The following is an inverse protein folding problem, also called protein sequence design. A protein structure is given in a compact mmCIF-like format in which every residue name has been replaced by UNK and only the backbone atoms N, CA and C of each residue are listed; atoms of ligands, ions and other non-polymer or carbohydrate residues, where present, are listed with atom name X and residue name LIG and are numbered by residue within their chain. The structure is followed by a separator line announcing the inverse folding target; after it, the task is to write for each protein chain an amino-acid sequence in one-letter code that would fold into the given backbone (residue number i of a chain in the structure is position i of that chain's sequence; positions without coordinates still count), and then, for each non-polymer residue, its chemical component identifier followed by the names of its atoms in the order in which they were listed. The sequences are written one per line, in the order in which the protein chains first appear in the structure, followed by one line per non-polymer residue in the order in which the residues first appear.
data_IF_622575038263
#
_entry.id   IF_622575038263
#
_cell.length_a   1.000
_cell.length_b   1.000
_cell.length_c   1.000
_cell.angle_alpha   90.00
_cell.angle_beta   90.00
_cell.angle_gamma   90.00
#
_symmetry.space_group_name_H-M   'P 1'
#
loop_
_entity.id
_entity.type
_entity.pdbx_description
1 polymer ?
#
# COMPACT_ATOMS: atom_id res chain seq x y z
N UNK A 1 -9.99 -4.49 -19.81
CA UNK A 1 -10.21 -4.43 -18.37
C UNK A 1 -8.68 -3.87 -17.83
N UNK A 2 -9.23 -2.47 -16.96
CA UNK A 2 -7.70 -2.05 -16.65
C UNK A 2 -7.10 -2.96 -15.74
N UNK A 3 -6.09 -2.68 -15.29
CA UNK A 3 -5.31 -3.39 -14.25
C UNK A 3 -5.11 -2.49 -13.22
N UNK A 4 -5.06 -2.66 -11.92
CA UNK A 4 -5.07 -2.05 -10.92
C UNK A 4 -3.69 -1.87 -10.01
N UNK A 5 -3.47 -0.86 -9.60
CA UNK A 5 -2.07 -0.76 -9.16
C UNK A 5 -2.28 -0.51 -7.74
N UNK A 6 -1.98 -1.44 -6.62
CA UNK A 6 -2.02 -0.81 -5.36
C UNK A 6 -1.04 0.26 -4.82
N UNK A 7 -1.57 0.77 -3.47
CA UNK A 7 -0.97 1.92 -2.75
C UNK A 7 -1.20 1.37 -1.37
N UNK A 8 -0.51 1.29 -0.47
CA UNK A 8 -0.65 0.91 0.74
C UNK A 8 -0.20 2.66 1.18
N UNK A 9 -1.20 3.30 2.06
CA UNK A 9 -0.76 4.46 2.35
C UNK A 9 -1.17 4.44 4.13
N UNK A 10 -0.33 5.45 4.48
CA UNK A 10 -0.99 5.57 6.12
C UNK A 10 -1.22 6.59 6.27
N UNK A 11 -1.90 7.40 5.16
CA UNK A 11 -1.94 9.24 5.52
C UNK A 11 -1.06 10.10 5.69
N UNK A 12 -1.38 11.28 5.78
CA UNK A 12 -0.86 12.26 6.46
C UNK A 12 -0.36 13.10 5.83
N UNK A 13 0.20 13.79 5.56
CA UNK A 13 0.75 15.23 5.06
C UNK A 13 2.26 14.23 3.96
N UNK A 14 2.95 13.29 4.84
CA UNK A 14 3.86 12.81 4.57
C UNK A 14 3.86 11.98 3.56
N UNK A 15 2.34 11.03 3.47
CA UNK A 15 2.36 10.37 2.20
C UNK A 15 1.18 11.27 1.02
N UNK A 16 1.25 11.86 1.19
CA UNK A 16 0.97 12.51 -0.19
C UNK A 16 1.36 12.53 -1.17
N UNK A 17 2.76 12.91 -1.73
CA UNK A 17 4.05 12.82 -2.28
C UNK A 17 4.11 11.48 -3.13
N UNK A 18 4.33 10.57 -2.41
CA UNK A 18 3.84 9.58 -2.63
C UNK A 18 2.49 8.64 -3.52
N UNK A 19 1.47 9.18 -2.57
CA UNK A 19 0.40 9.19 -3.40
C UNK A 19 0.23 9.71 -4.86
N UNK A 20 1.02 10.68 -4.70
CA UNK A 20 0.69 11.84 -6.36
C UNK A 20 1.81 10.93 -7.18
N UNK A 21 2.93 10.69 -6.66
CA UNK A 21 3.70 9.79 -7.76
C UNK A 21 2.87 8.53 -8.52
N UNK A 22 1.85 7.40 -7.13
CA UNK A 22 1.59 6.80 -7.61
C UNK A 22 0.16 6.95 -8.80
N UNK A 23 -0.77 7.99 -8.53
CA UNK A 23 -1.99 8.86 -9.41
C UNK A 23 -1.00 9.13 -10.64
N UNK A 24 0.68 9.36 -10.55
CA UNK A 24 1.12 9.57 -12.21
C UNK A 24 1.61 8.80 -12.80
N UNK A 25 1.79 7.42 -12.03
CA UNK A 25 2.10 5.97 -12.52
C UNK A 25 0.79 5.46 -13.14
N UNK A 26 0.10 5.70 -12.42
CA UNK A 26 -1.76 5.13 -13.12
C UNK A 26 -2.17 5.70 -14.14
N UNK A 27 -2.13 6.72 -14.15
CA UNK A 27 -2.39 7.90 -15.20
C UNK A 27 -1.50 6.81 -16.37
N UNK A 28 -0.44 6.96 -16.43
CA UNK A 28 0.60 6.77 -17.23
C UNK A 28 0.39 5.39 -17.99
N UNK A 29 -0.19 4.37 -17.48
CA UNK A 29 -0.31 3.18 -17.63
C UNK A 29 -1.25 2.98 -17.90
N UNK A 30 -2.32 4.12 -18.08
CA UNK A 30 -3.87 3.54 -18.01
C UNK A 30 -4.36 3.06 -16.63
N UNK A 31 -4.05 2.70 -15.76
CA UNK A 31 -4.80 1.94 -14.71
C UNK A 31 -5.48 2.33 -13.47
N UNK A 32 -6.35 1.45 -12.87
CA UNK A 32 -7.23 1.80 -11.75
C UNK A 32 -5.92 1.92 -10.66
N UNK A 33 -6.51 3.15 -9.27
CA UNK A 33 -5.79 2.72 -8.10
C UNK A 33 -6.56 2.33 -7.51
N UNK A 34 -6.05 1.42 -6.38
CA UNK A 34 -6.37 1.01 -5.01
C UNK A 34 -5.60 1.52 -3.53
N UNK A 35 -6.24 2.12 -2.94
CA UNK A 35 -5.46 2.87 -2.15
C UNK A 35 -5.74 2.23 -0.79
N UNK A 36 -5.09 1.49 0.03
CA UNK A 36 -5.46 0.48 1.18
C UNK A 36 -4.66 1.20 2.68
N UNK A 37 -5.40 0.82 3.45
CA UNK A 37 -4.59 1.30 4.69
C UNK A 37 -4.89 0.02 5.56
N UNK A 38 -3.91 -0.25 6.21
CA UNK A 38 -3.68 -1.64 6.89
C UNK A 38 -3.55 -1.13 8.45
N UNK A 39 -4.64 -1.62 9.09
CA UNK A 39 -4.24 -1.19 11.09
C UNK A 39 -3.76 -2.71 11.25
N UNK A 40 -3.08 -2.32 12.19
CA UNK A 40 -2.51 -3.41 12.79
C UNK A 40 -1.85 -2.80 14.46
N UNK A 41 -2.89 -3.25 15.32
CA UNK A 41 -2.08 -2.97 16.80
C UNK A 41 -1.49 -3.78 17.13
N UNK A 42 -1.28 -4.88 16.68
CA UNK A 42 -0.37 -6.09 17.57
C UNK A 42 0.57 -5.34 18.03
N UNK A 43 1.41 -4.60 17.23
CA UNK A 43 2.64 -3.52 17.83
C UNK A 43 2.32 -3.23 19.07
N UNK A 44 1.58 -2.80 19.90
CA UNK A 44 0.98 -2.24 20.74
C UNK A 44 1.20 -3.25 22.12
N UNK A 45 1.29 -4.65 22.04
CA UNK A 45 1.57 -5.67 23.03
C UNK A 45 0.13 -5.51 23.50
N UNK A 46 -0.97 -5.55 23.32
CA UNK A 46 -2.01 -5.38 24.39
C UNK A 46 -3.27 -6.49 23.93
N UNK A 47 -3.64 -7.37 24.59
CA UNK A 47 -4.68 -8.85 24.34
C UNK A 47 -5.57 -8.12 25.05
N UNK A 48 -6.95 -7.86 24.25
CA UNK A 48 -8.38 -7.89 24.47
C UNK A 48 -8.67 -7.24 25.83
N UNK A 49 -8.39 -5.74 25.71
CA UNK A 49 -8.98 -4.67 26.59
C UNK A 49 -9.70 -4.04 26.02
N UNK A 50 -11.07 -3.29 26.95
CA UNK A 50 -12.21 -2.98 26.29
C UNK A 50 -11.74 -1.36 25.67
N UNK A 51 -10.91 -0.79 25.96
CA UNK A 51 -10.22 0.43 25.46
C UNK A 51 -9.15 0.38 24.04
N UNK A 52 -8.81 -0.58 23.55
CA UNK A 52 -8.57 -1.51 22.74
C UNK A 52 -9.06 -1.53 21.34
N UNK A 53 -10.49 -1.80 21.94
CA UNK A 53 -11.74 -1.73 21.07
C UNK A 53 -12.01 -0.52 20.23
N UNK A 54 -11.96 0.48 20.92
CA UNK A 54 -12.19 1.90 20.82
C UNK A 54 -11.23 2.39 20.40
N UNK A 55 -9.80 2.07 20.39
CA UNK A 55 -8.77 2.80 19.79
C UNK A 55 -8.44 1.99 18.14
N UNK A 56 -8.82 0.97 17.92
CA UNK A 56 -9.14 0.20 16.67
C UNK A 56 -10.31 0.88 16.34
N UNK A 57 -11.11 1.38 16.55
CA UNK A 57 -12.67 1.82 16.07
C UNK A 57 -11.98 3.68 15.27
N UNK A 58 -11.51 4.39 16.47
CA UNK A 58 -10.50 5.32 15.87
C UNK A 58 -9.74 5.28 14.54
N UNK A 59 -9.05 4.31 15.10
CA UNK A 59 -8.07 4.31 13.95
C UNK A 59 -8.34 3.63 12.27
N UNK A 60 -9.39 2.98 12.38
CA UNK A 60 -9.90 2.17 10.89
C UNK A 60 -11.02 3.98 10.89
N UNK A 61 -11.57 4.70 11.62
CA UNK A 61 -12.14 6.25 11.07
C UNK A 61 -11.50 6.38 10.14
N UNK A 62 -9.92 7.01 10.92
CA UNK A 62 -8.88 7.71 10.60
C UNK A 62 -8.76 7.12 9.22
N UNK A 63 -8.32 6.11 9.16
CA UNK A 63 -8.07 5.07 7.83
C UNK A 63 -8.66 5.90 6.71
N UNK A 64 -10.64 5.60 6.68
CA UNK A 64 -11.24 5.84 6.14
C UNK A 64 -10.86 7.12 5.65
N UNK A 65 -10.91 8.39 6.80
CA UNK A 65 -11.06 9.69 5.96
C UNK A 65 -9.63 9.59 5.71
N UNK A 66 -8.50 9.59 5.87
CA UNK A 66 -7.31 9.66 4.96
C UNK A 66 -7.08 8.55 3.97
N UNK A 67 -8.29 7.76 3.11
CA UNK A 67 -8.01 7.31 2.02
C UNK A 67 -8.96 7.97 1.07
N UNK A 68 -9.83 8.50 1.41
CA UNK A 68 -11.31 9.33 0.73
C UNK A 68 -10.52 10.32 0.60
N UNK A 69 -9.45 11.52 1.22
CA UNK A 69 -8.68 11.98 0.36
C UNK A 69 -7.70 11.93 -0.49
N UNK A 70 -7.02 10.94 -0.23
CA UNK A 70 -6.13 9.90 -1.66
C UNK A 70 -7.17 9.94 -2.89
N UNK A 71 -8.61 9.32 -2.47
CA UNK A 71 -8.82 9.18 -3.86
C UNK A 71 -9.55 10.39 -4.16
N UNK A 72 -9.95 11.02 -3.68
CA UNK A 72 -10.48 12.66 -3.76
C UNK A 72 -9.37 13.33 -5.03
N UNK A 73 -7.86 13.07 -4.49
CA UNK A 73 -6.93 13.37 -5.27
C UNK A 73 -6.49 12.82 -6.74
N UNK A 74 -7.01 11.29 -6.47
CA UNK A 74 -6.87 10.63 -7.91
C UNK A 74 -7.62 11.20 -8.66
N UNK A 75 -8.84 11.01 -8.38
CA UNK A 75 -10.34 11.06 -9.27
C UNK A 75 -10.03 12.74 -9.86
N UNK A 76 -9.56 14.36 -8.98
CA UNK A 76 -9.19 15.09 -9.59
C UNK A 76 -8.37 14.69 -10.72
N UNK A 77 -7.48 14.33 -10.89
CA UNK A 77 -6.46 14.06 -11.85
C UNK A 77 -7.08 13.20 -12.94
N UNK A 78 -8.39 12.43 -12.70
CA UNK A 78 -8.89 11.87 -13.55
C UNK A 78 -8.78 10.06 -13.71
N UNK A 79 -8.36 9.65 -12.53
CA UNK A 79 -7.64 8.70 -12.24
C UNK A 79 -9.31 7.65 -11.11
N UNK A 80 -9.50 6.89 -11.62
CA UNK A 80 -10.34 6.02 -11.07
C UNK A 80 -9.57 5.51 -9.42
N UNK A 81 -10.04 5.67 -8.27
CA UNK A 81 -9.93 5.02 -7.42
C UNK A 81 -10.49 4.22 -5.94
N UNK A 82 -10.40 3.32 -5.88
CA UNK A 82 -10.66 2.79 -4.85
C UNK A 82 -9.92 2.76 -3.56
N UNK A 83 -11.07 2.33 -2.25
CA UNK A 83 -9.98 2.50 -0.96
C UNK A 83 -11.03 1.10 -0.63
N UNK A 84 -9.75 0.44 0.17
CA UNK A 84 -9.82 -0.43 1.28
C UNK A 84 -9.17 -0.05 2.82
N UNK A 85 -9.72 -0.56 3.88
CA UNK A 85 -9.26 -0.76 5.21
C UNK A 85 -9.33 -2.16 5.38
N UNK A 86 -8.25 -2.74 5.92
CA UNK A 86 -8.20 -3.98 6.72
C UNK A 86 -7.49 -3.89 7.62
N UNK A 87 -7.84 -4.86 8.37
CA UNK A 87 -6.90 -4.70 9.87
C UNK A 87 -6.31 -6.29 9.44
N UNK A 88 -5.23 -6.34 10.29
CA UNK A 88 -4.19 -7.75 10.26
C UNK A 88 -3.02 -7.21 10.16
N UNK A 89 -1.89 -8.25 10.11
CA UNK A 89 -0.26 -8.52 9.57
C UNK A 89 -0.46 -7.82 8.36
N UNK A 90 0.38 -6.86 8.23
CA UNK A 90 0.54 -6.27 6.57
C UNK A 90 1.37 -7.03 5.52
N UNK A 91 1.80 -7.90 6.16
CA UNK A 91 2.38 -8.69 4.68
C UNK A 91 1.22 -9.99 4.43
N UNK A 92 0.45 -10.70 5.18
CA UNK A 92 -0.76 -11.14 5.09
C UNK A 92 -1.89 -10.54 4.55
N UNK A 93 -2.37 -9.09 5.08
CA UNK A 93 -3.14 -8.61 4.16
C UNK A 93 -2.76 -7.83 2.50
N UNK A 94 -1.82 -7.06 2.08
CA UNK A 94 -1.13 -7.22 0.91
C UNK A 94 -1.15 -8.82 0.39
N UNK A 95 -1.05 -10.03 0.96
CA UNK A 95 -0.65 -11.03 -0.35
C UNK A 95 -2.55 -11.14 -0.46
N UNK A 96 -3.55 -11.08 0.43
CA UNK A 96 -4.68 -11.13 0.47
C UNK A 96 -5.37 -10.07 -0.84
N UNK A 97 -4.86 -8.81 -0.28
CA UNK A 97 -5.45 -7.82 -1.39
C UNK A 97 -5.21 -7.94 -2.72
N UNK A 98 -3.76 -8.75 -2.89
CA UNK A 98 -3.30 -8.55 -4.18
C UNK A 98 -3.91 -9.91 -5.11
N UNK A 99 -4.44 -11.15 -4.66
CA UNK A 99 -5.04 -11.82 -5.22
C UNK A 99 -6.83 -11.34 -5.41
N UNK A 100 -7.53 -10.91 -3.53
CA UNK A 100 -8.69 -10.43 -3.73
C UNK A 100 -8.88 -9.42 -5.38
N UNK A 101 -7.89 -8.68 -5.35
CA UNK A 101 -8.67 -7.46 -6.77
C UNK A 101 -7.52 -7.77 -7.68
N UNK A 102 -6.47 -8.87 -8.20
CA UNK A 102 -5.89 -8.96 -9.14
C UNK A 102 -5.17 -8.09 -9.55
N UNK A 103 -4.22 -7.33 -8.18
CA UNK A 103 -3.66 -6.45 -8.51
C UNK A 103 -1.69 -6.92 -9.35
N UNK A 104 -1.59 -6.01 -10.26
CA UNK A 104 -0.90 -5.89 -11.09
C UNK A 104 0.49 -5.45 -10.16
N UNK A 105 0.58 -4.41 -10.08
CA UNK A 105 1.80 -3.38 -9.09
C UNK A 105 1.34 -3.12 -7.99
N UNK A 106 2.31 -3.14 -7.10
CA UNK A 106 2.63 -2.01 -5.94
C UNK A 106 3.17 -1.36 -5.77
N UNK A 107 2.83 -0.03 -5.36
CA UNK A 107 3.59 0.71 -5.16
C UNK A 107 3.66 1.46 -3.72
N UNK A 108 5.03 1.04 -2.90
CA UNK A 108 5.16 0.76 -1.88
C UNK A 108 5.75 2.17 -1.46
N UNK A 109 5.82 2.91 -0.29
CA UNK A 109 6.46 3.82 0.59
C UNK A 109 7.47 3.59 0.93
N UNK A 110 8.83 3.96 1.03
CA UNK A 110 9.87 3.55 1.73
C UNK A 110 9.93 4.69 3.21
N UNK A 111 9.01 4.81 4.39
CA UNK A 111 9.34 5.72 4.86
C UNK A 111 10.83 5.61 5.75
N UNK A 112 11.51 6.17 5.04
CA UNK A 112 12.66 6.40 5.80
C UNK A 112 12.85 7.49 6.97
N UNK A 113 12.93 6.75 8.13
CA UNK A 113 14.06 7.01 9.24
C UNK A 113 12.81 7.26 10.43
N UNK A 114 11.64 7.09 10.43
CA UNK A 114 10.87 7.80 11.25
C UNK A 114 10.33 6.91 12.69
N UNK A 115 10.31 5.15 11.99
CA UNK A 115 10.39 4.30 12.93
C UNK A 115 10.67 3.20 13.14
N UNK A 116 11.89 3.48 12.64
CA UNK A 116 12.98 2.21 12.32
C UNK A 116 12.18 0.98 11.91
N UNK A 117 11.04 0.56 11.92
CA UNK A 117 11.07 -0.99 11.53
C UNK A 117 11.09 -1.24 10.00
N UNK A 118 10.82 0.15 8.97
CA UNK A 118 11.16 -0.17 8.04
C UNK A 118 12.29 0.21 6.94
N UNK A 119 13.13 -1.02 7.24
CA UNK A 119 14.29 -0.99 6.39
C UNK A 119 14.55 -1.02 4.99
N UNK A 120 15.44 -0.47 4.04
CA UNK A 120 15.67 -1.37 3.07
C UNK A 120 15.62 -2.56 2.66
N UNK A 121 16.33 -2.91 3.54
CA UNK A 121 16.40 -4.91 4.05
C UNK A 121 15.04 -5.62 3.97
N UNK A 122 14.12 -4.90 4.95
CA UNK A 122 12.96 -5.61 5.14
C UNK A 122 11.98 -4.90 3.84
N UNK A 123 12.14 -3.92 3.17
CA UNK A 123 11.38 -3.78 1.93
C UNK A 123 11.53 -4.68 0.74
N UNK A 124 13.69 -5.41 0.88
CA UNK A 124 13.76 -5.83 -0.50
C UNK A 124 13.19 -7.42 -0.16
N UNK A 125 13.40 -8.10 1.31
CA UNK A 125 12.88 -8.71 1.73
C UNK A 125 11.15 -9.27 1.23
N UNK A 126 10.55 -8.17 1.46
CA UNK A 126 9.13 -8.24 1.22
C UNK A 126 8.68 -8.07 0.26
N UNK A 127 9.33 -7.71 -0.99
CA UNK A 127 9.34 -7.40 -2.42
C UNK A 127 9.77 -8.48 -2.97
N UNK A 128 11.20 -8.94 -2.81
CA UNK A 128 11.17 -10.65 -3.07
C UNK A 128 9.90 -11.56 -3.18
N UNK A 129 9.34 -11.84 -1.49
CA UNK A 129 8.88 -12.86 -1.21
C UNK A 129 7.55 -12.81 -1.72
N UNK A 130 7.00 -11.84 -1.94
CA UNK A 130 5.39 -11.44 -2.29
C UNK A 130 5.45 -11.14 -3.72
N UNK A 131 6.52 -10.90 -4.27
CA UNK A 131 6.78 -10.76 -5.88
C UNK A 131 6.75 -12.06 -6.77
N UNK A 132 7.74 -13.27 -5.35
CA UNK A 132 7.59 -14.17 -5.99
C UNK A 132 6.52 -14.68 -5.89
N UNK A 133 5.79 -14.68 -4.58
CA UNK A 133 3.93 -15.97 -4.94
C UNK A 133 2.68 -15.49 -5.62
N UNK A 134 3.19 -14.27 -5.65
CA UNK A 134 2.07 -13.23 -6.56
C UNK A 134 2.39 -13.11 -8.14
N UNK A 135 3.26 -13.00 -8.43
CA UNK A 135 3.78 -12.37 -9.98
C UNK A 135 3.10 -10.87 -9.89
N UNK A 136 3.47 -10.11 -8.77
CA UNK A 136 3.27 -8.42 -8.50
C UNK A 136 4.74 -8.12 -9.01
N UNK A 137 4.88 -6.55 -9.67
CA UNK A 137 5.80 -5.65 -9.76
C UNK A 137 5.95 -4.66 -8.32
N UNK A 138 6.97 -4.44 -7.59
CA UNK A 138 6.76 -3.32 -6.40
C UNK A 138 8.05 -2.11 -6.86
N UNK A 139 6.95 -1.58 -7.20
CA UNK A 139 7.88 -0.07 -7.16
C UNK A 139 7.65 0.57 -5.96
N UNK A 140 9.32 1.00 -5.32
CA UNK A 140 9.45 1.66 -4.42
C UNK A 140 9.60 3.29 -4.44
N UNK A 141 9.00 3.74 -3.78
CA UNK A 141 8.83 5.47 -3.85
C UNK A 141 9.49 5.72 -2.31
N UNK A 142 10.09 7.34 -2.84
CA UNK A 142 10.36 8.26 -1.31
C UNK A 142 10.04 9.38 -1.80
N UNK A 143 9.42 10.44 -1.09
CA UNK A 143 8.82 11.47 -1.04
C UNK A 143 8.56 11.83 -2.50
N UNK A 144 7.87 10.69 -3.45
CA UNK A 144 7.68 10.88 -4.53
C UNK A 144 8.41 10.31 -5.51
N UNK A 145 9.62 10.28 -4.95
CA UNK A 145 10.57 9.44 -6.29
C UNK A 145 10.61 8.46 -6.10
N UNK A 146 11.09 7.88 -7.15
CA UNK A 146 11.19 6.39 -7.24
C UNK A 146 12.49 5.94 -7.17
N UNK A 147 12.97 5.03 -6.29
CA UNK A 147 14.36 4.83 -5.98
C UNK A 147 14.33 3.24 -6.49
N UNK A 148 13.40 2.65 -6.41
CA UNK A 148 14.00 1.17 -6.59
C UNK A 148 12.61 0.61 -7.68
N UNK A 149 12.84 -1.01 -8.68
CA UNK A 149 11.44 -1.40 -8.82
C UNK A 149 11.99 -2.81 -8.80
N UNK A 150 10.87 -3.61 -8.03
CA UNK A 150 11.33 -4.51 -8.60
C UNK A 150 10.35 -5.94 -9.02
N UNK A 151 11.07 -6.25 -10.06
CA UNK A 151 10.35 -6.85 -11.03
C UNK A 151 10.09 -8.62 -11.29
N UNK A 152 8.52 -9.21 -10.88
CA UNK A 152 8.76 -10.84 -10.80
C UNK A 152 9.73 -11.39 -11.34
N UNK A 153 10.38 -12.37 -10.96
CA UNK A 153 10.96 -13.60 -11.48
C UNK A 153 10.19 -14.36 -12.06
N UNK A 154 9.83 -13.96 -13.01
CA UNK A 154 9.10 -15.56 -13.68
C UNK A 154 9.97 -17.07 -14.13
N UNK A 155 9.79 -17.50 -13.12
CA UNK A 155 10.41 -19.30 -13.12
C UNK A 155 9.96 -19.99 -14.10
N UNK A 156 10.02 -20.39 -14.69
CA UNK A 156 9.42 -21.06 -16.16
C UNK A 156 8.69 -20.19 -17.20
N UNK A 157 10.23 -19.03 -17.78
CA UNK A 157 9.67 -18.86 -19.16
C UNK A 157 10.10 -20.06 -20.00
N UNK A 158 9.84 -21.13 -21.12
CA UNK A 158 10.55 -21.92 -22.17
C UNK A 158 11.24 -20.78 -22.96
#
# INVERSE_FOLDING_TARGET
MSSIILCPTRGGEASVPNQERAIAIAKQRGCDLLFLYVSNIEFLGLTAVPKLIDFEAEMDEMGEFMLVMAQERAEAAGIRALTHVHRGNFNDVLVEVIHEYQISTVILGSSAGDTGVITPEYIQNLATEIGGMTGVEFIIVDQGEIIKTYQPTRKNQP
#
